data_IF_012257883563
#
_entry.id   IF_012257883563
#
_cell.length_a   1.000
_cell.length_b   1.000
_cell.length_c   1.000
_cell.angle_alpha   90.00
_cell.angle_beta   90.00
_cell.angle_gamma   90.00
#
_symmetry.space_group_name_H-M   'P 1'
#
loop_
_entity.id
_entity.type
_entity.pdbx_description
1 polymer ?
#
# COMPACT_ATOMS: atom_id res chain seq x y z
N UNK A 1 -12.41 6.86 21.52
CA UNK A 1 -12.30 6.79 20.42
C UNK A 1 -10.64 7.20 20.70
N UNK A 2 -9.84 6.48 20.31
CA UNK A 2 -8.26 6.45 19.58
C UNK A 2 -7.96 7.22 18.41
N UNK A 3 -6.94 8.42 18.72
CA UNK A 3 -6.97 8.97 17.41
C UNK A 3 -5.29 8.97 17.52
N UNK A 4 -3.84 8.76 16.58
CA UNK A 4 -2.74 8.98 16.18
C UNK A 4 -2.85 9.87 14.85
N UNK A 5 -2.22 11.12 14.88
CA UNK A 5 -2.29 12.56 13.83
C UNK A 5 -0.75 11.86 12.93
N UNK A 6 -0.80 12.13 11.86
CA UNK A 6 0.34 12.33 11.29
C UNK A 6 1.94 12.15 12.00
N UNK A 7 2.17 13.17 12.90
CA UNK A 7 2.67 13.61 13.72
C UNK A 7 2.41 13.64 15.22
N UNK A 8 2.81 12.77 15.96
CA UNK A 8 2.54 12.19 17.45
C UNK A 8 2.66 13.08 17.79
N UNK A 9 1.87 13.95 18.99
CA UNK A 9 1.63 14.97 19.67
C UNK A 9 2.76 14.51 21.07
N UNK A 10 3.61 14.09 20.99
CA UNK A 10 4.75 13.37 22.22
C UNK A 10 5.13 14.56 23.14
N UNK A 11 5.69 14.63 24.31
CA UNK A 11 6.40 15.13 25.48
C UNK A 11 7.82 14.88 25.02
N UNK A 12 8.66 15.57 23.82
CA UNK A 12 9.90 14.88 23.14
C UNK A 12 10.70 14.58 24.65
N UNK A 13 11.00 16.01 25.91
CA UNK A 13 12.21 15.61 26.74
C UNK A 13 11.41 14.67 27.88
N UNK A 14 10.35 13.87 27.68
CA UNK A 14 9.82 13.12 28.76
C UNK A 14 11.12 11.56 28.08
N UNK A 15 10.97 10.87 28.72
CA UNK A 15 11.26 9.49 29.09
C UNK A 15 9.76 8.55 28.71
N UNK A 16 10.25 7.29 27.85
CA UNK A 16 8.84 7.01 26.95
C UNK A 16 7.82 6.38 28.42
N UNK A 17 8.64 5.86 29.38
CA UNK A 17 7.51 5.36 30.62
C UNK A 17 6.67 6.83 31.12
N UNK A 18 7.54 7.98 31.92
CA UNK A 18 6.88 8.88 32.13
C UNK A 18 5.70 9.79 31.38
N UNK A 19 6.17 9.52 29.99
CA UNK A 19 5.04 9.77 29.11
C UNK A 19 4.13 9.20 29.24
N UNK A 20 3.94 7.92 28.73
CA UNK A 20 2.58 6.67 29.03
C UNK A 20 2.10 6.83 30.44
N UNK A 21 3.15 6.54 31.36
CA UNK A 21 2.50 7.16 33.34
C UNK A 21 1.47 8.13 33.08
N UNK A 22 1.89 9.81 32.62
CA UNK A 22 1.34 10.88 32.58
C UNK A 22 0.03 11.34 31.79
N UNK A 23 0.04 9.91 30.39
CA UNK A 23 -1.21 9.97 29.99
C UNK A 23 -1.76 9.15 30.54
N UNK A 24 -1.53 8.09 30.88
CA UNK A 24 -2.62 6.87 31.38
C UNK A 24 -3.15 7.95 32.98
N UNK A 25 -2.68 9.16 33.67
CA UNK A 25 -2.88 9.70 34.56
C UNK A 25 -3.98 10.75 34.09
N UNK A 26 -3.51 11.37 32.73
CA UNK A 26 -4.73 12.42 32.20
C UNK A 26 -5.76 11.51 31.96
N UNK A 27 -5.75 10.49 31.44
CA UNK A 27 -6.90 9.06 30.99
C UNK A 27 -7.52 8.99 31.98
N UNK A 28 -7.61 9.00 33.20
CA UNK A 28 -8.29 8.26 34.81
C UNK A 28 -8.00 7.04 34.46
N UNK A 29 -7.20 6.22 34.22
CA UNK A 29 -6.51 5.08 34.64
C UNK A 29 -6.35 4.87 35.65
N UNK A 30 -6.91 3.98 36.62
CA UNK A 30 -6.85 3.83 38.28
C UNK A 30 -5.38 3.23 38.65
N UNK A 31 -4.68 3.95 39.78
CA UNK A 31 -3.29 3.82 39.93
C UNK A 31 -2.87 2.36 39.82
N UNK A 32 -3.87 1.72 40.26
CA UNK A 32 -3.65 -0.31 40.64
C UNK A 32 -3.29 -0.76 39.41
N UNK A 33 -4.11 -0.67 38.09
CA UNK A 33 -3.94 -0.94 36.85
C UNK A 33 -2.97 0.07 36.13
N UNK A 34 -2.50 1.11 36.18
CA UNK A 34 -1.77 1.79 35.13
C UNK A 34 -0.54 0.50 34.58
N UNK A 35 0.32 0.39 36.01
CA UNK A 35 1.32 -0.13 35.73
C UNK A 35 1.49 -1.42 34.48
N UNK A 36 -0.03 -2.44 34.76
CA UNK A 36 -0.33 -3.75 34.19
C UNK A 36 -0.70 -2.85 32.55
N UNK A 37 -1.81 -1.67 32.42
CA UNK A 37 -1.55 -1.30 31.44
C UNK A 37 -0.60 -0.82 30.27
N UNK A 38 0.29 -0.29 30.83
CA UNK A 38 1.60 0.56 30.43
C UNK A 38 2.22 -0.45 29.93
N UNK A 39 2.55 -1.82 30.53
CA UNK A 39 3.03 -3.01 30.30
C UNK A 39 2.42 -3.52 28.62
N UNK A 40 1.73 -3.89 29.06
CA UNK A 40 0.58 -4.38 27.87
C UNK A 40 1.03 -3.84 26.69
N UNK A 41 0.61 -2.74 26.78
CA UNK A 41 0.57 -1.47 25.72
C UNK A 41 2.65 -1.53 25.02
N UNK A 42 3.07 -1.75 26.19
CA UNK A 42 4.74 -1.71 25.89
C UNK A 42 4.94 -3.10 25.09
N UNK A 43 4.39 -4.03 25.39
CA UNK A 43 4.22 -5.36 24.90
C UNK A 43 3.72 -5.27 23.15
N UNK A 44 2.58 -5.02 22.99
CA UNK A 44 1.71 -5.18 22.01
C UNK A 44 2.46 -3.63 21.04
N UNK A 45 2.29 -2.69 21.36
CA UNK A 45 3.55 -1.88 20.61
C UNK A 45 5.16 -1.87 20.28
N UNK A 46 5.61 -3.05 20.69
CA UNK A 46 7.08 -3.13 20.98
C UNK A 46 7.96 -1.94 21.62
N UNK A 47 7.91 -1.60 22.11
CA UNK A 47 8.61 -0.36 22.78
C UNK A 47 9.20 -0.24 24.35
N UNK A 48 9.50 -1.94 24.64
CA UNK A 48 10.07 -2.04 25.91
C UNK A 48 11.49 -2.00 26.00
N UNK A 49 12.09 -1.86 25.34
CA UNK A 49 13.60 -2.06 25.35
C UNK A 49 14.50 -0.18 25.42
N UNK A 50 13.01 1.13 24.40
CA UNK A 50 12.94 2.37 24.58
C UNK A 50 12.62 2.70 25.75
N UNK A 51 11.60 2.04 26.64
CA UNK A 51 10.72 2.59 28.11
C UNK A 51 11.66 3.44 28.86
N UNK A 52 13.08 3.47 29.12
CA UNK A 52 13.83 4.45 29.60
C UNK A 52 14.64 5.39 28.85
N UNK A 53 14.34 5.15 28.09
CA UNK A 53 14.89 6.62 27.17
C UNK A 53 14.18 7.67 26.93
N UNK A 54 14.51 8.65 26.24
CA UNK A 54 13.96 10.34 26.20
C UNK A 54 12.95 10.14 24.64
N UNK A 55 12.05 10.36 24.62
CA UNK A 55 11.31 10.69 23.29
C UNK A 55 11.70 10.86 22.16
N UNK A 56 12.75 12.38 22.68
CA UNK A 56 13.50 13.12 21.20
C UNK A 56 14.54 11.72 20.81
N UNK A 57 15.29 11.19 21.30
CA UNK A 57 16.20 10.49 20.87
C UNK A 57 15.86 9.19 20.25
N UNK A 58 14.54 8.96 20.13
CA UNK A 58 13.80 7.81 19.30
C UNK A 58 14.21 7.75 17.89
N UNK A 59 14.05 6.65 17.59
CA UNK A 59 13.86 6.75 16.01
C UNK A 59 12.01 7.26 15.56
N UNK A 60 12.42 7.95 14.09
CA UNK A 60 10.61 7.82 14.13
C UNK A 60 9.40 7.06 13.96
N UNK A 61 10.17 5.52 13.70
CA UNK A 61 9.05 4.54 13.90
C UNK A 61 8.71 4.30 15.33
N UNK A 62 9.64 4.42 16.18
CA UNK A 62 10.32 4.11 17.78
C UNK A 62 8.85 5.27 18.22
N UNK A 63 8.75 6.70 17.65
CA UNK A 63 8.07 7.31 17.89
C UNK A 63 6.48 7.40 17.70
N UNK A 64 6.35 6.66 16.62
CA UNK A 64 5.11 6.08 16.15
C UNK A 64 4.24 4.87 17.19
N UNK A 65 5.27 4.32 17.16
CA UNK A 65 4.91 3.33 18.25
C UNK A 65 4.26 3.79 19.86
N UNK A 66 5.50 4.75 19.84
CA UNK A 66 4.83 5.41 21.20
C UNK A 66 3.57 6.02 20.90
N UNK A 67 3.22 6.63 19.97
CA UNK A 67 2.09 7.15 19.67
C UNK A 67 1.14 6.21 19.56
N UNK A 68 1.58 5.21 18.96
CA UNK A 68 0.09 3.95 19.25
C UNK A 68 -0.39 3.51 20.51
N UNK A 69 0.62 3.66 21.15
CA UNK A 69 0.27 3.04 22.54
C UNK A 69 -0.71 3.87 23.48
N UNK A 70 -0.35 5.28 23.02
CA UNK A 70 -0.76 7.10 23.77
C UNK A 70 -2.37 6.40 22.88
N UNK A 71 -2.54 6.43 21.87
CA UNK A 71 -3.88 6.46 21.33
C UNK A 71 -4.64 5.13 21.83
N UNK A 72 -3.89 3.99 22.10
CA UNK A 72 -4.43 2.84 22.73
C UNK A 72 -4.58 2.47 24.09
N UNK A 73 -4.30 4.05 25.06
CA UNK A 73 -4.41 4.52 26.65
C UNK A 73 -5.49 3.35 27.06
N UNK A 74 -6.78 4.28 26.51
CA UNK A 74 -8.16 3.88 26.89
C UNK A 74 -8.82 2.47 26.92
N UNK A 75 -8.21 1.95 25.94
CA UNK A 75 -8.73 0.68 25.35
C UNK A 75 -9.56 0.98 24.31
N UNK A 76 -9.56 2.17 23.44
CA UNK A 76 -10.65 2.00 22.43
C UNK A 76 -11.20 0.90 22.09
N UNK A 77 -12.60 1.44 21.27
CA UNK A 77 -13.07 0.48 20.30
C UNK A 77 -13.32 0.74 18.94
N UNK A 78 -12.81 2.02 18.43
CA UNK A 78 -12.11 2.53 17.55
C UNK A 78 -11.00 3.49 17.55
N UNK A 79 -10.37 3.03 16.18
CA UNK A 79 -8.85 4.00 16.18
C UNK A 79 -8.52 4.16 15.04
N UNK A 80 -8.37 5.65 14.90
CA UNK A 80 -8.31 6.51 13.73
C UNK A 80 -6.77 6.59 13.59
N UNK A 81 -6.42 6.33 12.64
CA UNK A 81 -4.77 6.47 12.41
C UNK A 81 -4.46 7.11 11.02
N UNK A 82 -4.23 8.65 11.13
CA UNK A 82 -4.26 9.23 10.20
C UNK A 82 -2.14 9.43 9.27
N UNK A 83 -2.34 8.78 8.38
CA UNK A 83 -0.81 8.31 7.57
C UNK A 83 0.01 8.05 9.20
N UNK A 84 -0.02 6.87 9.59
CA UNK A 84 0.89 6.14 10.49
C UNK A 84 1.99 6.16 9.81
N UNK A 85 2.57 5.46 8.77
CA UNK A 85 3.87 5.16 8.33
C UNK A 85 4.47 6.44 7.50
N UNK A 86 3.88 6.93 7.46
CA UNK A 86 4.43 8.60 6.74
C UNK A 86 6.27 8.12 6.84
N UNK A 87 7.05 8.66 6.13
CA UNK A 87 8.30 8.94 6.21
C UNK A 87 8.90 7.64 7.15
N UNK A 88 8.91 6.78 7.33
CA UNK A 88 9.46 5.75 8.11
C UNK A 88 10.33 4.78 6.86
N UNK A 89 11.00 3.68 7.20
CA UNK A 89 11.63 2.92 6.13
C UNK A 89 10.83 1.72 6.00
N UNK A 90 11.22 1.01 5.02
CA UNK A 90 10.92 -0.25 4.74
C UNK A 90 9.99 -1.30 5.85
N UNK A 91 11.51 -1.17 6.71
CA UNK A 91 11.41 -2.54 7.60
C UNK A 91 10.17 -1.76 9.01
N UNK A 92 10.48 -0.54 9.30
CA UNK A 92 9.40 -0.20 10.48
C UNK A 92 8.14 -0.03 9.82
N UNK A 93 7.86 0.23 8.19
CA UNK A 93 6.49 0.12 7.84
C UNK A 93 5.99 -1.62 8.30
N UNK A 94 6.49 -2.28 7.67
CA UNK A 94 6.00 -3.72 8.23
C UNK A 94 5.92 -3.96 9.58
N UNK A 95 6.38 -3.70 10.82
CA UNK A 95 6.45 -3.50 11.80
C UNK A 95 5.53 -3.04 12.65
N UNK A 96 4.86 -1.49 12.05
CA UNK A 96 3.97 -0.94 12.13
C UNK A 96 2.59 -1.94 11.47
N UNK A 97 2.56 -1.85 10.19
CA UNK A 97 1.36 -3.20 10.10
C UNK A 97 0.90 -4.08 10.70
N UNK A 98 2.01 -4.97 11.00
CA UNK A 98 1.48 -5.76 11.73
C UNK A 98 1.00 -5.61 12.99
N UNK A 99 1.80 -4.50 13.85
CA UNK A 99 1.05 -4.11 15.55
C UNK A 99 -0.72 -3.71 14.71
N UNK A 100 -0.87 -2.88 13.80
CA UNK A 100 -2.09 -2.42 13.36
C UNK A 100 -3.13 -3.46 13.33
N UNK A 101 -2.49 -4.65 12.35
CA UNK A 101 -3.21 -5.88 11.94
C UNK A 101 -3.40 -6.79 13.59
N UNK A 102 -2.62 -6.43 14.76
CA UNK A 102 -3.23 -7.22 15.46
C UNK A 102 -3.83 -6.90 16.35
N UNK A 103 -3.76 -5.18 16.74
CA UNK A 103 -4.90 -4.92 17.39
C UNK A 103 -6.47 -4.74 16.48
N UNK A 104 -6.37 -4.68 15.19
CA UNK A 104 -7.66 -4.55 14.30
C UNK A 104 -8.37 -5.99 14.49
N UNK A 105 -7.65 -7.49 14.84
CA UNK A 105 -8.50 -8.23 15.38
C UNK A 105 -9.57 -8.03 16.28
N UNK A 106 -9.47 -7.01 17.25
CA UNK A 106 -10.23 -6.91 18.46
C UNK A 106 -10.83 -5.72 18.27
N UNK A 107 -10.56 -4.77 17.46
CA UNK A 107 -10.72 -3.80 17.21
C UNK A 107 -10.97 -2.70 15.92
N UNK A 108 -12.01 -2.04 15.64
CA UNK A 108 -12.32 -1.10 14.41
C UNK A 108 -11.13 -0.17 13.81
N UNK A 109 -10.53 -0.35 13.15
CA UNK A 109 -9.56 0.55 12.72
C UNK A 109 -9.67 1.64 11.49
N UNK A 110 -9.66 2.58 11.71
CA UNK A 110 -9.91 3.64 10.66
C UNK A 110 -8.34 4.24 10.27
N UNK A 111 -7.82 3.90 8.75
CA UNK A 111 -6.45 4.17 8.47
C UNK A 111 -6.67 5.66 7.59
N UNK A 112 -6.17 6.29 7.25
CA UNK A 112 -5.89 7.32 5.94
C UNK A 112 -4.74 6.64 5.79
N UNK A 113 -4.27 6.58 4.17
CA UNK A 113 -2.77 6.73 3.63
C UNK A 113 -3.17 7.01 2.07
N UNK A 114 -2.01 8.05 1.81
CA UNK A 114 -2.26 8.34 0.27
C UNK A 114 -1.40 6.75 -0.79
N UNK A 115 -0.67 5.64 -0.02
CA UNK A 115 -0.27 4.31 -0.12
C UNK A 115 -1.36 3.39 -0.30
N UNK A 116 -1.84 3.14 -1.69
CA UNK A 116 -2.32 2.05 -1.69
C UNK A 116 -2.15 0.42 -1.37
N UNK A 117 -0.56 0.22 -1.82
CA UNK A 117 0.22 -0.95 -0.92
C UNK A 117 0.17 -0.79 0.13
N UNK A 118 0.12 0.19 1.08
CA UNK A 118 -0.35 -0.19 2.51
C UNK A 118 -1.83 0.07 3.24
N UNK A 119 -2.60 0.06 2.25
CA UNK A 119 -4.08 -0.17 2.56
C UNK A 119 -4.65 -1.21 1.97
N UNK A 120 -3.99 -1.74 0.96
CA UNK A 120 -4.66 -3.26 0.76
C UNK A 120 -3.69 -4.07 1.44
N UNK A 121 -2.24 -3.85 2.02
CA UNK A 121 -1.84 -4.86 3.16
C UNK A 121 -2.24 -5.14 4.16
N UNK A 122 -3.49 -3.87 4.37
CA UNK A 122 -3.93 -3.81 6.71
C UNK A 122 -5.45 -3.30 6.40
N UNK A 123 -6.01 -3.24 5.34
CA UNK A 123 -7.45 -3.14 5.80
C UNK A 123 -7.81 -3.91 4.74
N UNK A 124 -9.48 -4.66 5.52
CA UNK A 124 -10.41 -5.37 4.51
C UNK A 124 -11.11 -4.82 3.60
N UNK A 125 -11.23 -3.87 3.80
CA UNK A 125 -11.88 -2.58 2.73
C UNK A 125 -11.14 -1.27 2.76
N UNK A 126 -11.35 -0.61 1.68
CA UNK A 126 -10.88 0.84 0.96
C UNK A 126 -11.76 1.69 0.51
N UNK A 127 -11.27 2.83 0.57
CA UNK A 127 -12.83 3.64 0.63
C UNK A 127 -11.16 4.89 -0.28
N UNK A 128 -11.81 4.69 -1.47
CA UNK A 128 -10.73 5.70 -2.21
C UNK A 128 -11.44 7.34 -2.45
N UNK A 129 -11.08 8.62 -2.15
CA UNK A 129 -11.37 9.67 -2.35
C UNK A 129 -10.98 10.50 -3.05
N UNK A 130 -11.53 11.25 -3.93
CA UNK A 130 -11.02 12.08 -4.86
C UNK A 130 -12.09 13.31 -4.83
N UNK A 131 -11.01 14.65 -5.13
CA UNK A 131 -11.98 15.98 -4.96
C UNK A 131 -12.81 15.79 -4.31
N UNK A 132 -12.93 15.42 -2.29
CA UNK A 132 -13.70 15.27 -1.73
C UNK A 132 -15.04 14.35 -2.06
N UNK A 133 -15.13 13.81 -2.95
CA UNK A 133 -16.09 12.53 -3.88
C UNK A 133 -15.50 11.51 -3.36
N UNK A 134 -16.26 10.42 -3.05
CA UNK A 134 -15.75 8.67 -2.41
C UNK A 134 -15.92 8.45 -4.51
N UNK A 135 -15.02 7.92 -4.86
CA UNK A 135 -14.89 7.21 -6.28
C UNK A 135 -14.76 5.44 -6.23
N UNK A 136 -13.91 5.00 -5.15
CA UNK A 136 -14.52 4.11 -4.98
C UNK A 136 -14.74 3.47 -3.65
N UNK A 137 -15.19 2.29 -3.36
CA UNK A 137 -15.61 1.71 -2.33
C UNK A 137 -15.90 0.18 -2.49
N UNK A 138 -15.11 -0.51 -1.31
CA UNK A 138 -14.86 -2.11 -1.65
C UNK A 138 -14.14 -2.64 -0.42
N UNK A 139 -14.19 -3.74 -0.89
CA UNK A 139 -12.96 -5.23 0.16
C UNK A 139 -11.76 -4.77 -1.20
N UNK A 140 -10.86 -5.25 -0.28
CA UNK A 140 -9.64 -4.85 -0.73
C UNK A 140 -9.80 -6.33 -2.19
N UNK A 141 -10.00 -7.09 -2.03
CA UNK A 141 -10.55 -8.46 -2.93
C UNK A 141 -11.57 -7.97 -4.61
N UNK A 142 -12.87 -7.11 -3.91
CA UNK A 142 -13.53 -7.08 -4.76
C UNK A 142 -12.42 -5.31 -5.61
N UNK A 143 -12.27 -4.30 -4.79
CA UNK A 143 -11.60 -3.27 -5.65
C UNK A 143 -10.26 -4.25 -6.42
N UNK A 144 -9.21 -5.32 -6.04
CA UNK A 144 -8.66 -5.73 -6.89
C UNK A 144 -9.12 -6.90 -8.85
N UNK A 145 -10.56 -7.13 -8.13
CA UNK A 145 -11.48 -8.00 -9.34
C UNK A 145 -12.21 -6.65 -10.46
N UNK A 146 -12.09 -5.23 -9.87
CA UNK A 146 -12.58 -4.22 -10.65
C UNK A 146 -11.41 -3.78 -11.46
N UNK A 147 -10.42 -4.16 -10.80
CA UNK A 147 -8.95 -4.18 -11.99
C UNK A 147 -9.34 -4.76 -12.59
N UNK A 148 -9.45 -6.00 -13.09
CA UNK A 148 -9.98 -7.12 -13.50
C UNK A 148 -8.33 -7.57 -13.53
N UNK A 149 -8.23 -9.06 -13.93
CA UNK A 149 -7.23 -9.76 -13.97
C UNK A 149 -6.53 -9.71 -15.57
N UNK A 150 -6.61 -8.15 -15.78
CA UNK A 150 -6.08 -8.04 -16.80
C UNK A 150 -4.58 -8.34 -16.99
N UNK A 151 -3.79 -8.86 -17.98
CA UNK A 151 -2.26 -8.80 -17.90
C UNK A 151 -2.27 -8.57 -19.04
N UNK A 152 -0.95 -7.87 -18.95
CA UNK A 152 -0.59 -6.41 -20.18
C UNK A 152 0.56 -7.25 -20.58
N UNK A 153 1.03 -7.34 -21.75
CA UNK A 153 2.78 -7.75 -21.87
C UNK A 153 3.28 -6.33 -22.87
N UNK A 154 4.17 -6.02 -22.16
CA UNK A 154 5.02 -5.09 -22.22
C UNK A 154 5.74 -5.41 -23.19
N UNK A 155 5.91 -4.68 -24.78
CA UNK A 155 7.05 -5.21 -25.66
C UNK A 155 7.45 -3.79 -26.05
N UNK A 156 9.13 -3.81 -26.29
CA UNK A 156 9.77 -2.73 -27.05
C UNK A 156 10.48 -4.01 -28.10
N UNK A 157 9.86 -2.84 -29.37
CA UNK A 157 10.68 -3.99 -30.63
C UNK A 157 11.47 -2.80 -31.66
N UNK A 158 12.97 -3.35 -32.41
CA UNK A 158 13.03 -2.41 -33.20
C UNK A 158 12.63 -3.19 -34.84
N UNK A 159 13.21 -2.37 -35.52
CA UNK A 159 12.61 -2.37 -37.09
C UNK A 159 11.10 -3.42 -37.21
N UNK A 160 10.18 -2.83 -36.07
CA UNK A 160 9.31 -3.24 -36.22
C UNK A 160 8.06 -2.06 -36.46
N UNK A 161 6.78 -1.69 -37.34
CA UNK A 161 5.95 -1.15 -37.54
C UNK A 161 4.71 -1.48 -37.12
N UNK A 162 3.93 -0.68 -36.16
CA UNK A 162 2.69 -1.33 -35.54
C UNK A 162 1.86 -1.86 -36.31
N UNK A 163 1.37 -1.42 -37.87
CA UNK A 163 0.84 -2.89 -38.10
C UNK A 163 1.30 -3.79 -38.44
N UNK A 164 2.15 -4.26 -38.97
CA UNK A 164 3.07 -5.42 -38.69
C UNK A 164 2.94 -6.22 -37.69
N UNK A 165 2.93 -5.41 -36.75
CA UNK A 165 3.03 -6.39 -34.98
C UNK A 165 1.71 -6.35 -34.25
N UNK A 166 0.80 -5.43 -35.07
CA UNK A 166 -0.60 -5.88 -34.69
C UNK A 166 -1.37 -6.65 -35.95
N UNK A 167 -1.16 -7.38 -36.91
CA UNK A 167 -1.52 -7.98 -37.40
C UNK A 167 -0.79 -9.22 -36.86
N UNK A 168 0.33 -9.66 -36.79
CA UNK A 168 0.91 -11.12 -35.82
C UNK A 168 0.66 -10.97 -34.70
N UNK A 169 0.17 -10.18 -33.77
CA UNK A 169 -0.11 -10.68 -32.57
C UNK A 169 -1.52 -10.58 -32.32
N UNK A 170 -2.42 -10.00 -32.86
CA UNK A 170 -4.01 -9.80 -32.50
C UNK A 170 -4.75 -11.43 -33.29
N UNK A 171 -3.50 -12.45 -34.45
CA UNK A 171 -4.00 -13.43 -34.30
C UNK A 171 -3.35 -14.64 -33.64
N UNK A 172 -3.25 -14.59 -32.33
CA UNK A 172 -2.74 -14.95 -31.08
C UNK A 172 -4.00 -15.71 -30.09
N UNK A 173 -4.26 -16.96 -29.95
CA UNK A 173 -5.40 -16.97 -29.18
C UNK A 173 -5.22 -16.16 -27.23
N UNK A 174 -5.98 -15.67 -27.36
CA UNK A 174 -5.93 -14.98 -26.30
C UNK A 174 -5.43 -13.52 -25.79
N UNK A 175 -5.04 -13.58 -27.12
CA UNK A 175 -4.67 -11.82 -26.89
C UNK A 175 -6.20 -11.05 -27.63
N UNK A 176 -6.43 -9.89 -26.98
CA UNK A 176 -7.97 -9.07 -26.85
C UNK A 176 -7.38 -7.95 -27.92
N UNK A 177 -6.55 -7.46 -27.82
CA UNK A 177 -5.87 -6.21 -28.49
C UNK A 177 -4.19 -5.87 -28.31
N UNK A 178 -4.10 -5.40 -29.16
CA UNK A 178 -2.62 -4.25 -29.45
C UNK A 178 -2.34 -3.03 -29.30
N UNK A 179 -1.95 -2.31 -28.23
CA UNK A 179 -2.30 -0.38 -27.93
C UNK A 179 -0.95 -0.07 -28.13
N UNK A 180 -0.54 1.16 -29.28
CA UNK A 180 0.74 1.53 -29.38
C UNK A 180 0.89 2.49 -28.05
N UNK A 181 1.82 2.50 -27.44
CA UNK A 181 2.72 3.31 -26.60
C UNK A 181 3.41 4.37 -27.13
N UNK A 182 3.90 4.03 -28.07
CA UNK A 182 5.04 5.29 -28.61
C UNK A 182 5.47 4.66 -29.91
N UNK A 183 6.00 5.48 -30.69
CA UNK A 183 6.90 4.77 -31.65
C UNK A 183 7.58 5.85 -32.15
N UNK A 184 8.92 5.31 -32.45
CA UNK A 184 9.95 6.25 -33.08
C UNK A 184 10.07 5.17 -34.69
N UNK A 185 11.25 6.32 -35.59
CA UNK A 185 11.52 5.67 -36.71
C UNK A 185 12.64 4.47 -36.45
N UNK A 186 12.97 3.83 -35.35
CA UNK A 186 13.31 2.14 -34.93
C UNK A 186 12.81 1.82 -33.89
N UNK A 187 12.44 2.46 -33.37
CA UNK A 187 11.55 1.85 -31.90
C UNK A 187 10.34 1.71 -31.31
N UNK A 188 9.80 0.68 -31.57
CA UNK A 188 8.28 0.60 -31.38
C UNK A 188 8.03 -0.13 -30.08
N UNK A 189 6.91 0.66 -29.24
CA UNK A 189 6.53 0.26 -28.14
C UNK A 189 5.21 -0.02 -27.77
N UNK A 190 4.91 -1.40 -27.70
CA UNK A 190 3.42 -1.47 -27.52
C UNK A 190 2.93 -2.58 -26.13
N UNK A 191 1.71 -2.19 -25.75
CA UNK A 191 1.01 -3.37 -25.17
C UNK A 191 -0.10 -4.37 -25.37
N UNK A 192 0.33 -5.54 -25.06
CA UNK A 192 -0.47 -6.16 -25.50
C UNK A 192 -1.26 -6.84 -24.52
N UNK A 193 -2.96 -6.30 -24.77
CA UNK A 193 -3.66 -7.49 -23.76
C UNK A 193 -4.49 -8.41 -23.78
N UNK A 194 -4.22 -9.30 -22.60
CA UNK A 194 -4.36 -10.27 -22.77
C UNK A 194 -5.59 -10.78 -22.01
N UNK A 195 -6.51 -12.42 -22.52
CA UNK A 195 -7.35 -12.81 -21.88
C UNK A 195 -6.64 -13.66 -20.68
N UNK A 196 -6.91 -13.78 -19.37
CA UNK A 196 -6.15 -14.65 -18.45
C UNK A 196 -6.36 -16.12 -18.66
N UNK A 197 -5.66 -17.21 -18.76
CA UNK A 197 -4.93 -17.64 -17.15
C UNK A 197 -3.73 -17.74 -17.48
N UNK A 198 -3.09 -17.69 -18.64
CA UNK A 198 -1.95 -18.09 -19.65
C UNK A 198 -0.65 -17.46 -19.97
N UNK A 199 0.46 -17.83 -19.35
CA UNK A 199 1.25 -16.87 -20.09
C UNK A 199 1.54 -17.16 -21.99
N UNK A 200 1.33 -15.50 -22.19
CA UNK A 200 1.17 -15.84 -23.73
C UNK A 200 2.62 -15.27 -24.17
N UNK A 201 3.63 -14.86 -22.98
CA UNK A 201 5.01 -14.24 -23.59
C UNK A 201 5.79 -15.34 -24.69
N UNK A 202 5.16 -16.91 -24.42
CA UNK A 202 6.19 -17.95 -25.24
C UNK A 202 5.26 -17.64 -27.04
N UNK A 203 3.94 -18.17 -26.90
CA UNK A 203 3.11 -17.62 -27.81
C UNK A 203 3.92 -16.67 -28.73
N UNK A 204 4.03 -15.32 -28.35
CA UNK A 204 4.45 -13.80 -28.83
C UNK A 204 6.03 -13.73 -29.41
N UNK A 205 6.81 -15.15 -28.43
CA UNK A 205 8.12 -15.13 -29.01
C UNK A 205 8.16 -15.98 -30.14
N UNK A 206 7.21 -16.98 -30.23
CA UNK A 206 7.36 -17.75 -31.69
C UNK A 206 7.41 -17.22 -32.92
N UNK A 207 5.92 -15.92 -33.02
CA UNK A 207 5.05 -15.05 -33.99
C UNK A 207 6.56 -13.92 -34.34
N UNK A 208 7.45 -13.56 -33.45
CA UNK A 208 8.52 -12.58 -33.48
C UNK A 208 10.00 -13.48 -34.52
N UNK A 209 10.06 -14.76 -33.92
CA UNK A 209 11.09 -15.37 -34.00
C UNK A 209 11.36 -15.33 -35.67
N UNK A 210 10.64 -15.55 -36.16
CA UNK A 210 10.84 -15.86 -37.63
C UNK A 210 10.91 -14.14 -38.34
N UNK A 211 10.93 -12.96 -38.16
CA UNK A 211 11.07 -12.05 -37.97
C UNK A 211 12.44 -10.94 -38.16
N UNK A 212 12.72 -9.51 -38.75
CA UNK A 212 13.84 -9.32 -37.87
C UNK A 212 13.42 -8.01 -37.09
N UNK A 213 12.84 -8.59 -36.37
CA UNK A 213 11.97 -7.66 -35.05
C UNK A 213 13.36 -7.99 -34.10
N UNK A 214 13.88 -7.13 -33.45
CA UNK A 214 14.86 -7.10 -32.43
C UNK A 214 14.21 -6.69 -30.85
N UNK A 215 13.75 -7.84 -29.87
CA UNK A 215 13.14 -7.20 -29.10
C UNK A 215 14.26 -7.00 -27.96
N UNK A 216 14.22 -5.64 -26.93
CA UNK A 216 14.88 -4.28 -26.25
C UNK A 216 13.98 -5.08 -25.32
N UNK A 217 12.80 -5.28 -24.70
CA UNK A 217 11.51 -5.40 -23.78
C UNK A 217 10.90 -6.15 -23.80
N UNK A 218 10.90 -6.96 -22.77
CA UNK A 218 9.37 -8.06 -23.10
C UNK A 218 9.25 -8.86 -21.52
N UNK A 219 8.24 -8.27 -20.53
CA UNK A 219 7.69 -8.32 -19.39
C UNK A 219 6.33 -8.03 -19.48
N UNK A 220 5.61 -9.21 -18.57
CA UNK A 220 4.38 -9.33 -17.74
C UNK A 220 3.97 -8.08 -17.14
N UNK A 221 2.80 -7.38 -17.32
CA UNK A 221 2.54 -6.30 -16.28
C UNK A 221 1.49 -6.96 -15.79
N UNK A 222 0.99 -6.84 -14.50
CA UNK A 222 -0.54 -7.29 -14.28
C UNK A 222 -1.38 -5.97 -13.67
N UNK A 223 -2.21 -5.71 -13.89
CA UNK A 223 -3.54 -4.56 -13.65
C UNK A 223 -3.33 -4.45 -11.67
N UNK A 224 -2.30 -3.42 -11.56
CA UNK A 224 -2.41 -3.41 -9.93
C UNK A 224 -3.68 -2.32 -9.72
N UNK A 225 -3.88 -2.34 -8.69
CA UNK A 225 -4.87 -1.41 -7.77
C UNK A 225 -4.27 0.27 -7.99
N UNK A 226 -3.45 0.19 -8.12
CA UNK A 226 -2.47 1.77 -8.16
C UNK A 226 -2.63 2.22 -9.27
N UNK A 227 -3.26 1.58 -11.00
CA UNK A 227 -3.38 1.73 -11.86
C UNK A 227 -4.60 2.36 -11.58
N UNK A 228 -5.62 1.61 -11.30
CA UNK A 228 -7.26 1.53 -10.85
C UNK A 228 -6.77 3.15 -10.48
N UNK A 229 -6.28 3.01 -9.11
CA UNK A 229 -6.28 4.62 -8.50
C UNK A 229 -5.90 5.90 -8.99
N UNK A 230 -4.79 5.89 -9.84
CA UNK A 230 -4.72 6.50 -11.32
C UNK A 230 -5.58 6.66 -12.18
N UNK A 231 -6.21 5.78 -12.67
CA UNK A 231 -7.26 5.85 -14.06
C UNK A 231 -8.22 6.79 -13.11
N UNK A 232 -8.69 6.30 -12.13
CA UNK A 232 -10.15 7.32 -11.13
C UNK A 232 -9.84 7.96 -10.73
N UNK A 233 -8.49 8.57 -10.45
CA UNK A 233 -7.96 10.02 -9.96
C UNK A 233 -7.64 11.18 -11.16
N UNK A 234 -7.56 10.64 -12.40
CA UNK A 234 -7.01 11.53 -13.28
C UNK A 234 -8.30 11.54 -14.27
N UNK A 235 -9.76 10.81 -14.59
CA UNK A 235 -10.53 10.79 -15.45
C UNK A 235 -11.67 12.09 -14.51
N UNK A 236 -11.52 12.18 -13.40
CA UNK A 236 -11.95 13.70 -12.40
C UNK A 236 -11.23 14.71 -12.83
N UNK A 237 -9.96 14.74 -13.50
CA UNK A 237 -9.36 16.08 -13.65
C UNK A 237 -10.21 17.23 -14.71
#
# INVERSE_FOLDING_TARGET
LGYLPESAPLYHDMLVYDYLNYVADIRGIEKGRKLDRIRQLADLCGINEVMHQPINELSKGYKQRVGLAHAMMNDPEILVLDEPTSGLDPNQIVEIRQIIKQIGKEKTIVLSTHILSEAEATCDRVVIINRGKIVADGSTDSLKEMAGDKKFIHLTLLNADFKSVDTKLSNIEGITGVRRIAETDTQLDVCVDCRSSFDLRAAIYQEIKPTDWVVLDFHQKTQTLETIFRELTMESA
#
